data_IF_840814983900
#
_entry.id   IF_840814983900
#
_cell.length_a   1.000
_cell.length_b   1.000
_cell.length_c   1.000
_cell.angle_alpha   90.00
_cell.angle_beta   90.00
_cell.angle_gamma   90.00
#
_symmetry.space_group_name_H-M   'P 1'
#
loop_
_entity.id
_entity.type
_entity.pdbx_description
1 polymer ?
#
# COMPACT_ATOMS: atom_id res chain seq x y z
N UNK A 1 -4.22 -19.99 17.68
CA UNK A 1 -5.16 -19.24 16.45
C UNK A 1 -4.93 -20.86 15.24
N UNK A 2 -5.12 -21.14 14.51
CA UNK A 2 -4.73 -21.65 13.38
C UNK A 2 -4.15 -20.42 12.86
N UNK A 3 -3.18 -20.74 11.72
CA UNK A 3 -2.31 -20.21 11.19
C UNK A 3 -3.10 -19.82 9.40
N UNK A 4 -3.20 -18.78 9.05
CA UNK A 4 -3.74 -18.26 7.84
C UNK A 4 -2.89 -18.89 6.36
N UNK A 5 -1.92 -18.60 6.66
CA UNK A 5 -0.82 -19.11 5.26
C UNK A 5 -0.41 -20.24 5.47
N UNK A 6 -0.34 -21.19 6.36
CA UNK A 6 0.36 -22.48 6.63
C UNK A 6 -0.86 -23.79 7.43
N UNK A 7 -2.05 -23.32 7.67
CA UNK A 7 -2.48 -24.40 8.64
C UNK A 7 -2.20 -24.50 10.11
N UNK A 8 -0.80 -24.20 10.11
CA UNK A 8 -0.22 -24.86 11.84
C UNK A 8 -0.79 -25.06 12.50
N UNK A 9 -0.74 -25.18 13.45
CA UNK A 9 -1.76 -24.96 15.09
C UNK A 9 -0.09 -24.23 15.87
N UNK A 10 0.53 -24.65 15.60
CA UNK A 10 2.00 -23.89 16.22
C UNK A 10 2.31 -22.40 16.20
N UNK A 11 1.60 -21.88 17.16
CA UNK A 11 1.73 -20.01 16.97
C UNK A 11 1.66 -19.70 18.68
N UNK A 12 2.79 -19.19 18.75
CA UNK A 12 3.47 -18.69 20.24
C UNK A 12 3.60 -17.01 20.28
N UNK A 13 3.34 -16.17 21.31
CA UNK A 13 3.35 -14.99 21.74
C UNK A 13 4.67 -14.70 21.56
N UNK A 14 5.26 -13.93 20.91
CA UNK A 14 6.44 -13.18 20.85
C UNK A 14 6.84 -12.18 20.55
N UNK A 15 7.66 -11.31 20.59
CA UNK A 15 8.15 -9.38 20.39
C UNK A 15 8.88 -9.93 18.93
N UNK A 16 8.22 -9.64 17.77
CA UNK A 16 9.06 -9.41 16.30
C UNK A 16 9.81 -7.91 16.51
N UNK A 17 10.92 -7.82 15.25
CA UNK A 17 11.45 -6.79 15.11
C UNK A 17 11.36 -5.47 15.52
N UNK A 18 11.67 -4.93 16.44
CA UNK A 18 11.94 -3.71 17.07
C UNK A 18 10.73 -3.93 18.64
N UNK A 19 10.51 -5.14 19.14
CA UNK A 19 10.00 -5.61 19.95
C UNK A 19 7.79 -5.58 19.85
N UNK A 20 7.86 -5.31 18.52
CA UNK A 20 6.23 -5.71 18.43
C UNK A 20 5.70 -6.80 18.85
N UNK A 21 4.90 -7.01 19.75
CA UNK A 21 4.29 -7.93 20.13
C UNK A 21 3.15 -8.18 19.19
N UNK A 22 3.18 -9.63 18.98
CA UNK A 22 2.50 -10.85 17.87
C UNK A 22 2.35 -11.71 18.57
N UNK A 23 1.46 -12.74 17.75
CA UNK A 23 1.72 -14.26 17.54
C UNK A 23 2.12 -14.51 16.62
N UNK A 24 2.86 -15.76 16.01
CA UNK A 24 4.33 -16.00 15.40
C UNK A 24 4.01 -18.26 15.27
N UNK A 25 3.65 -17.69 13.62
CA UNK A 25 3.79 -19.16 13.67
C UNK A 25 4.85 -19.96 13.67
N UNK A 26 5.15 -21.13 14.15
CA UNK A 26 7.03 -21.95 14.48
C UNK A 26 7.02 -22.48 12.77
N UNK A 27 6.12 -22.82 12.13
CA UNK A 27 6.17 -23.70 10.83
C UNK A 27 6.44 -22.09 9.61
N UNK A 28 5.74 -21.39 9.56
CA UNK A 28 6.03 -20.74 8.35
C UNK A 28 6.63 -18.73 9.10
N UNK A 29 6.80 -18.72 10.06
CA UNK A 29 7.23 -17.82 10.62
C UNK A 29 6.39 -16.50 10.24
N UNK A 30 5.54 -16.43 9.49
CA UNK A 30 4.59 -15.47 9.56
C UNK A 30 4.11 -14.96 11.09
N UNK A 31 3.46 -14.04 11.32
CA UNK A 31 3.29 -12.95 12.48
C UNK A 31 1.85 -12.49 12.33
N UNK A 32 0.81 -12.74 13.58
CA UNK A 32 -0.01 -11.64 13.70
C UNK A 32 -0.29 -10.70 14.89
N UNK A 33 -0.80 -9.51 13.99
CA UNK A 33 -0.47 -7.91 14.72
C UNK A 33 -2.12 -7.82 15.04
N UNK A 34 -2.28 -7.90 16.52
CA UNK A 34 -3.42 -6.76 16.63
C UNK A 34 -3.18 -5.25 16.96
N UNK A 35 -4.02 -4.63 16.55
CA UNK A 35 -3.62 -3.28 15.87
C UNK A 35 -3.71 -2.45 17.48
N UNK A 36 -4.40 -2.92 18.19
CA UNK A 36 -4.39 -2.09 19.42
C UNK A 36 -3.16 -2.65 20.09
N UNK A 37 -2.77 -3.73 20.34
CA UNK A 37 -1.08 -3.83 20.83
C UNK A 37 0.01 -3.19 19.86
N UNK A 38 -0.07 -3.08 18.41
CA UNK A 38 0.79 -2.13 18.16
C UNK A 38 0.44 -0.76 18.53
N UNK A 39 -0.85 -0.37 18.35
CA UNK A 39 -0.95 1.15 19.01
C UNK A 39 -0.07 1.29 20.03
N UNK A 40 -0.26 0.59 20.99
CA UNK A 40 0.51 0.60 22.46
C UNK A 40 1.57 0.18 22.20
N UNK A 41 1.94 -0.78 21.53
CA UNK A 41 3.80 -0.42 21.24
C UNK A 41 4.49 1.02 20.71
N UNK A 42 3.59 1.61 19.29
CA UNK A 42 4.05 2.75 18.64
C UNK A 42 4.22 4.05 19.90
N UNK A 43 3.40 4.20 21.09
CA UNK A 43 3.00 4.98 21.47
C UNK A 43 4.31 4.96 22.51
N UNK A 44 4.99 3.40 23.46
CA UNK A 44 6.50 3.14 23.91
C UNK A 44 7.41 3.28 23.26
N UNK A 45 7.32 3.52 21.99
CA UNK A 45 8.50 3.20 21.07
C UNK A 45 8.69 4.58 19.90
N UNK A 46 9.63 5.33 20.03
CA UNK A 46 9.48 7.02 19.55
C UNK A 46 10.32 6.78 18.53
N UNK A 47 11.35 5.64 18.04
CA UNK A 47 11.59 5.99 17.01
C UNK A 47 12.39 4.25 16.97
N UNK A 48 11.84 3.89 15.75
CA UNK A 48 12.72 2.24 15.27
C UNK A 48 13.91 3.12 14.18
N UNK A 49 14.97 2.59 13.78
CA UNK A 49 15.98 3.02 12.78
C UNK A 49 15.05 1.91 11.75
N UNK A 50 15.23 2.38 10.53
CA UNK A 50 15.08 1.67 9.26
C UNK A 50 15.95 0.62 9.41
N UNK A 51 15.84 -0.67 9.43
CA UNK A 51 17.10 -1.07 9.09
C UNK A 51 17.30 -2.13 7.83
N UNK A 52 18.17 -1.61 7.04
CA UNK A 52 18.91 -2.22 5.74
C UNK A 52 18.09 -3.73 5.65
N UNK A 53 17.21 -4.01 4.71
CA UNK A 53 16.86 -5.29 4.63
C UNK A 53 16.72 -5.65 3.14
N UNK A 54 17.14 -6.20 2.71
CA UNK A 54 17.40 -7.06 1.12
C UNK A 54 16.65 -8.32 1.11
N UNK A 55 16.11 -8.30 1.96
CA UNK A 55 15.36 -9.93 1.66
C UNK A 55 14.04 -9.84 0.55
N UNK A 56 13.96 -10.84 0.08
CA UNK A 56 12.90 -10.99 -1.39
C UNK A 56 11.87 -11.17 -1.19
N UNK A 57 10.49 -10.19 -1.33
CA UNK A 57 9.07 -10.31 -0.87
C UNK A 57 8.51 -11.41 -1.78
N UNK A 58 7.54 -12.37 -1.61
CA UNK A 58 7.40 -12.98 -2.35
C UNK A 58 6.03 -12.45 -2.95
N UNK A 59 6.23 -12.07 -4.31
CA UNK A 59 5.37 -11.14 -5.06
C UNK A 59 4.52 -12.14 -5.87
N UNK A 60 4.16 -13.27 -5.80
CA UNK A 60 3.21 -14.48 -6.03
C UNK A 60 1.62 -14.08 -5.10
N UNK A 61 0.88 -14.70 -6.64
CA UNK A 61 -0.64 -14.29 -6.07
C UNK A 61 -1.04 -15.19 -5.14
N UNK A 62 -0.52 -14.91 -3.96
CA UNK A 62 -1.42 -16.34 -3.30
C UNK A 62 -2.63 -15.95 -3.11
N UNK A 63 -3.20 -17.33 -2.49
CA UNK A 63 -4.56 -17.35 -2.46
C UNK A 63 -4.99 -16.73 -1.33
N UNK A 64 -6.36 -15.69 -1.22
CA UNK A 64 -7.05 -15.00 -0.19
C UNK A 64 -7.18 -16.18 0.94
N UNK A 65 -6.51 -15.12 2.26
CA UNK A 65 -6.58 -15.87 3.73
C UNK A 65 -8.12 -15.64 4.19
N UNK A 66 -8.12 -16.71 5.16
CA UNK A 66 -9.23 -16.80 5.80
C UNK A 66 -9.06 -15.99 7.35
N UNK A 67 -9.44 -15.10 7.78
CA UNK A 67 -9.09 -14.72 9.42
C UNK A 67 -8.81 -16.27 10.39
N UNK A 68 -8.23 -16.28 11.20
CA UNK A 68 -8.17 -17.47 12.18
C UNK A 68 -9.23 -17.23 13.19
N UNK A 69 -9.72 -15.75 13.50
CA UNK A 69 -10.51 -15.23 14.70
C UNK A 69 -12.19 -15.63 14.13
N UNK A 70 -12.02 -14.97 12.95
CA UNK A 70 -13.45 -14.34 12.63
C UNK A 70 -14.13 -15.39 11.81
N UNK A 71 -13.27 -16.26 10.66
CA UNK A 71 -13.86 -16.92 9.67
C UNK A 71 -14.03 -16.09 8.08
N UNK A 72 -13.90 -14.88 8.58
CA UNK A 72 -13.75 -14.09 7.05
C UNK A 72 -12.65 -13.75 6.75
N UNK A 73 -12.95 -13.65 4.75
CA UNK A 73 -11.55 -13.73 4.46
C UNK A 73 -10.84 -12.35 4.70
N UNK A 74 -9.81 -12.14 4.80
CA UNK A 74 -8.72 -10.95 5.19
C UNK A 74 -8.65 -10.29 3.84
N UNK A 75 -8.66 -8.79 3.56
CA UNK A 75 -8.17 -8.13 2.40
C UNK A 75 -6.94 -8.02 2.22
N UNK A 76 -6.08 -8.43 1.25
CA UNK A 76 -4.89 -7.85 0.82
C UNK A 76 -4.86 -6.47 0.55
N UNK A 77 -4.35 -5.74 1.28
CA UNK A 77 -3.84 -4.55 1.15
C UNK A 77 -2.50 -4.16 0.86
N UNK A 78 -2.67 -2.66 -0.28
CA UNK A 78 -1.22 -2.29 -1.08
C UNK A 78 -0.57 -1.28 0.00
N UNK A 79 0.76 -1.45 0.48
CA UNK A 79 1.37 -0.68 1.15
C UNK A 79 2.12 0.64 0.35
N UNK A 80 2.23 0.22 -0.67
CA UNK A 80 2.56 1.43 -1.68
C UNK A 80 2.43 1.46 -3.55
N UNK A 81 2.29 2.40 -4.57
CA UNK A 81 2.20 1.92 -5.42
C UNK A 81 4.03 1.67 -5.91
N UNK A 82 4.74 2.05 -4.88
CA UNK A 82 6.83 1.76 -5.96
C UNK A 82 6.62 0.25 -5.02
N UNK A 83 5.59 -0.23 -4.66
CA UNK A 83 6.67 -1.99 -4.28
C UNK A 83 5.26 -3.02 -4.24
N UNK A 84 5.82 -4.15 -4.36
CA UNK A 84 4.36 -5.10 -4.59
C UNK A 84 4.23 -5.60 -3.53
N UNK A 85 4.64 -4.95 -1.63
CA UNK A 85 4.37 -5.59 -0.69
C UNK A 85 2.98 -5.46 -0.19
N UNK A 86 1.82 -6.13 0.08
CA UNK A 86 0.71 -6.51 0.33
C UNK A 86 0.82 -6.73 1.71
N UNK A 87 -0.29 -6.55 2.42
CA UNK A 87 -0.18 -7.17 3.71
C UNK A 87 -1.70 -7.75 4.02
N UNK A 88 -2.34 -8.65 4.45
CA UNK A 88 -3.68 -9.38 4.91
C UNK A 88 -4.09 -9.12 6.24
N UNK A 89 -5.16 -8.30 6.36
CA UNK A 89 -5.76 -7.48 6.79
C UNK A 89 -7.20 -8.15 7.45
N UNK A 90 -7.54 -8.51 8.77
CA UNK A 90 -8.95 -8.62 8.93
C UNK A 90 -9.39 -7.41 9.45
N UNK A 91 -10.36 -6.75 9.27
CA UNK A 91 -10.93 -5.71 9.72
C UNK A 91 -11.76 -5.82 10.55
N UNK A 92 -12.90 -7.21 10.75
CA UNK A 92 -13.22 -7.38 11.99
C UNK A 92 -12.38 -8.03 13.18
N UNK A 93 -11.57 -8.47 12.97
CA UNK A 93 -10.30 -8.87 13.96
C UNK A 93 -9.88 -7.26 14.64
N UNK A 94 -9.59 -6.25 13.71
CA UNK A 94 -8.61 -4.78 13.55
C UNK A 94 -7.46 -5.69 13.96
N UNK A 95 -6.75 -6.69 12.84
CA UNK A 95 -5.60 -7.38 13.19
C UNK A 95 -4.81 -7.54 11.30
N UNK A 96 -4.01 -7.23 11.28
CA UNK A 96 -2.88 -7.37 10.37
C UNK A 96 -1.70 -8.65 10.36
N UNK A 97 -2.05 -9.99 9.37
CA UNK A 97 -1.07 -11.15 8.98
C UNK A 97 0.07 -10.49 8.29
N UNK A 98 1.19 -10.65 8.80
CA UNK A 98 2.85 -10.56 7.95
C UNK A 98 3.06 -12.03 7.74
N UNK A 99 3.21 -12.06 6.40
CA UNK A 99 4.44 -13.63 5.81
C UNK A 99 5.86 -13.04 6.60
N UNK A 100 6.65 -13.97 6.23
CA UNK A 100 8.20 -13.80 6.73
C UNK A 100 8.60 -12.70 5.66
N UNK A 101 9.39 -11.97 7.10
CA UNK A 101 9.81 -10.78 6.18
C UNK A 101 8.90 -9.66 5.59
N UNK A 102 7.59 -9.54 6.05
CA UNK A 102 7.01 -8.23 5.76
C UNK A 102 7.19 -7.72 6.94
N UNK A 103 6.80 -7.37 7.98
CA UNK A 103 7.33 -6.62 9.31
C UNK A 103 8.67 -5.82 9.08
N UNK A 104 9.84 -6.74 8.31
CA UNK A 104 11.04 -5.70 8.40
C UNK A 104 10.91 -5.28 7.22
N UNK A 105 10.39 -5.42 6.24
CA UNK A 105 10.48 -5.04 5.36
C UNK A 105 9.55 -3.70 5.34
N UNK A 106 8.21 -3.81 6.61
CA UNK A 106 7.61 -2.29 6.08
C UNK A 106 8.60 -1.08 7.18
N UNK A 107 9.47 -2.11 8.33
CA UNK A 107 10.34 -1.11 9.03
C UNK A 107 11.17 -0.46 7.74
N UNK A 108 12.02 -1.52 6.65
CA UNK A 108 13.14 -0.59 6.16
C UNK A 108 12.45 0.39 5.08
N UNK A 109 11.52 -0.16 4.84
CA UNK A 109 10.85 1.52 4.38
C UNK A 109 10.24 2.57 5.01
N UNK A 110 10.52 2.57 6.14
CA UNK A 110 10.55 3.77 7.00
C UNK A 110 8.57 3.57 7.25
N UNK A 111 7.78 2.27 6.89
CA UNK A 111 6.48 2.75 7.54
C UNK A 111 5.68 2.10 8.35
N UNK A 112 6.86 1.77 9.07
CA UNK A 112 6.54 1.22 10.61
C UNK A 112 5.29 1.82 11.40
N UNK A 113 5.06 3.08 11.42
CA UNK A 113 4.40 4.30 12.57
C UNK A 113 3.45 4.24 11.49
N UNK A 114 3.01 3.68 10.34
CA UNK A 114 1.74 4.06 9.44
C UNK A 114 0.82 2.99 9.52
N UNK A 115 1.33 1.88 10.17
CA UNK A 115 -0.01 0.88 10.12
C UNK A 115 -1.60 1.15 10.12
N UNK A 116 -1.38 2.15 11.07
CA UNK A 116 -2.95 2.49 10.96
C UNK A 116 -3.52 3.12 9.63
N UNK A 117 -2.92 4.18 9.01
CA UNK A 117 -3.30 4.56 7.96
C UNK A 117 -3.06 3.56 6.63
N UNK A 118 -2.24 2.53 6.22
CA UNK A 118 -2.16 1.91 5.86
C UNK A 118 -3.20 1.21 5.50
N UNK A 119 -4.24 0.51 6.92
CA UNK A 119 -5.70 -0.18 6.54
C UNK A 119 -6.90 0.80 6.85
N UNK A 120 -6.50 1.90 6.26
CA UNK A 120 -7.48 2.97 6.13
C UNK A 120 -8.20 2.70 4.60
N UNK A 121 -9.50 2.95 4.34
CA UNK A 121 -10.11 3.35 3.22
C UNK A 121 -9.48 4.30 2.68
N UNK A 122 -9.14 5.35 3.28
CA UNK A 122 -8.60 6.66 2.74
C UNK A 122 -7.36 6.41 1.78
N UNK A 123 -6.17 5.61 2.75
CA UNK A 123 -5.26 5.18 2.26
C UNK A 123 -5.08 4.32 0.80
N UNK A 124 -6.02 3.43 1.06
CA UNK A 124 -6.26 2.72 0.18
C UNK A 124 -6.75 3.35 -1.26
N UNK A 125 -7.61 3.95 -1.43
CA UNK A 125 -8.20 4.97 -2.12
C UNK A 125 -7.09 5.90 -2.79
N UNK A 126 -6.57 6.57 -1.46
CA UNK A 126 -5.17 7.41 -2.24
C UNK A 126 -4.23 7.31 -3.30
N UNK A 127 -3.76 5.43 -3.01
CA UNK A 127 -3.31 4.86 -3.74
C UNK A 127 -3.83 4.19 -5.25
N UNK A 128 -5.08 3.69 -5.34
CA UNK A 128 -5.90 3.96 -6.25
C UNK A 128 -6.18 5.03 -7.15
N UNK A 129 -6.00 6.18 -6.73
CA UNK A 129 -6.12 7.23 -7.33
C UNK A 129 -4.89 7.64 -8.02
N UNK A 130 -3.62 7.39 -7.31
CA UNK A 130 -2.30 8.14 -7.74
C UNK A 130 -1.82 6.61 -9.05
N UNK A 131 -2.64 5.48 -8.82
CA UNK A 131 -2.15 4.49 -9.59
C UNK A 131 -2.91 4.69 -11.17
N UNK A 132 -4.27 5.67 -10.99
CA UNK A 132 -5.21 5.78 -12.39
C UNK A 132 -4.52 6.56 -12.82
N UNK A 133 -4.07 8.05 -11.78
CA UNK A 133 -3.49 9.00 -12.81
C UNK A 133 -2.29 8.47 -13.49
N UNK A 134 -1.33 7.99 -13.04
CA UNK A 134 0.05 7.63 -13.71
C UNK A 134 -0.22 6.81 -15.01
N UNK A 135 -1.60 5.91 -14.90
CA UNK A 135 -1.94 5.15 -16.11
C UNK A 135 -2.43 5.77 -16.67
N UNK A 136 -3.09 7.08 -16.94
CA UNK A 136 -4.05 7.55 -17.77
C UNK A 136 -2.33 8.69 -18.13
N UNK A 137 -1.91 9.29 -17.54
CA UNK A 137 -0.52 9.80 -18.22
C UNK A 137 0.50 9.02 -18.96
N UNK A 138 0.57 7.95 -18.62
CA UNK A 138 1.45 6.60 -19.51
C UNK A 138 0.57 6.90 -20.81
N UNK A 139 -0.66 6.44 -20.48
CA UNK A 139 -1.64 5.83 -22.14
C UNK A 139 -1.53 7.61 -22.70
N UNK A 140 -1.75 8.32 -22.50
CA UNK A 140 -1.21 9.80 -23.20
C UNK A 140 -0.49 10.01 -24.22
N UNK A 141 1.21 9.78 -23.37
CA UNK A 141 2.38 9.93 -23.86
C UNK A 141 2.38 8.79 -24.41
N UNK A 142 1.78 7.38 -24.22
CA UNK A 142 1.84 6.39 -25.47
C UNK A 142 1.35 6.93 -26.92
N UNK A 143 0.17 7.64 -26.77
CA UNK A 143 -0.53 8.32 -27.65
C UNK A 143 -0.39 9.37 -28.33
N UNK A 144 0.63 10.20 -27.66
CA UNK A 144 0.57 11.78 -28.68
C UNK A 144 2.26 11.39 -28.92
N UNK A 145 3.29 10.76 -28.08
CA UNK A 145 4.76 11.14 -27.97
C UNK A 145 5.30 11.96 -26.63
N UNK A 146 5.94 11.46 -25.79
CA UNK A 146 6.84 12.89 -24.72
C UNK A 146 6.31 14.05 -25.27
N UNK A 147 6.94 14.36 -26.82
CA UNK A 147 7.00 15.99 -26.74
C UNK A 147 5.59 16.75 -26.97
N UNK A 148 4.56 15.90 -27.89
CA UNK A 148 2.87 16.91 -27.62
C UNK A 148 2.62 16.90 -26.50
N UNK A 149 2.78 15.47 -25.56
CA UNK A 149 2.42 15.34 -24.40
C UNK A 149 2.88 16.35 -23.29
N UNK A 150 4.28 16.84 -23.76
CA UNK A 150 4.39 18.17 -22.45
C UNK A 150 3.99 19.53 -22.81
N UNK A 151 3.80 19.60 -24.64
CA UNK A 151 3.30 20.97 -24.50
C UNK A 151 1.97 20.71 -24.64
N UNK A 152 1.24 20.06 -24.39
CA UNK A 152 -0.38 19.68 -24.16
C UNK A 152 -0.46 19.91 -22.93
N UNK A 153 0.41 19.87 -21.68
CA UNK A 153 0.31 19.54 -20.47
C UNK A 153 0.44 21.48 -20.31
N UNK A 154 1.33 22.27 -20.58
CA UNK A 154 1.76 23.35 -20.67
C UNK A 154 0.49 24.04 -21.54
N UNK A 155 0.35 24.04 -22.68
CA UNK A 155 -1.29 24.42 -22.48
C UNK A 155 -2.27 24.49 -21.95
N UNK A 156 -2.53 23.22 -21.53
CA UNK A 156 -3.73 23.26 -20.90
C UNK A 156 -3.77 23.83 -19.18
N UNK A 157 -2.48 23.90 -18.14
CA UNK A 157 -2.10 24.76 -17.58
C UNK A 157 -2.19 26.06 -18.00
N UNK A 158 -1.46 26.46 -19.04
CA UNK A 158 -1.96 28.03 -19.30
C UNK A 158 -3.19 28.59 -19.60
N UNK A 159 -4.11 27.84 -20.51
CA UNK A 159 -5.44 28.17 -20.60
C UNK A 159 -6.34 28.02 -19.37
N UNK A 160 -6.01 27.47 -18.23
CA UNK A 160 -6.76 27.33 -16.79
C UNK A 160 -6.71 28.45 -16.44
N UNK A 161 -5.80 29.51 -16.56
CA UNK A 161 -5.51 30.82 -15.68
C UNK A 161 -5.85 31.93 -16.82
N UNK A 162 -6.11 31.49 -18.27
CA UNK A 162 -6.68 32.46 -18.66
C UNK A 162 -8.55 33.22 -18.80
N UNK A 163 -8.49 34.39 -18.27
CA UNK A 163 -9.72 34.85 -17.90
C UNK A 163 -10.78 34.23 -19.56
N UNK A 164 -10.21 34.96 -20.82
CA UNK A 164 -11.31 33.92 -21.51
C UNK A 164 -11.18 32.32 -21.95
N UNK A 165 -10.68 31.29 -21.26
CA UNK A 165 -10.68 30.06 -21.47
C UNK A 165 -11.48 29.79 -22.48
N UNK A 166 -12.85 29.59 -22.77
CA UNK A 166 -13.73 29.40 -23.76
C UNK A 166 -13.85 29.52 -24.38
N UNK A 167 -13.17 31.30 -24.96
CA UNK A 167 -13.12 31.74 -26.03
C UNK A 167 -11.80 31.14 -26.98
N UNK A 168 -10.85 30.84 -26.15
CA UNK A 168 -9.44 30.15 -27.26
C UNK A 168 -9.73 28.56 -27.16
N UNK A 169 -10.46 28.11 -26.14
CA UNK A 169 -10.84 26.57 -26.67
C UNK A 169 -11.45 26.80 -27.79
N UNK A 170 -12.76 27.54 -28.50
CA UNK A 170 -13.48 27.79 -29.41
C UNK A 170 -12.71 27.75 -30.48
N UNK A 171 -11.55 28.75 -30.58
CA UNK A 171 -10.56 29.11 -31.81
C UNK A 171 -10.02 27.87 -31.76
N UNK A 172 -9.27 27.07 -30.90
CA UNK A 172 -8.53 26.15 -31.17
C UNK A 172 -9.29 25.04 -31.77
N UNK A 173 -10.47 24.66 -31.72
CA UNK A 173 -11.45 23.94 -32.28
C UNK A 173 -12.19 24.15 -33.71
N UNK A 174 -11.68 24.97 -34.07
CA UNK A 174 -11.79 26.00 -35.58
C UNK A 174 -10.52 24.74 -36.10
N UNK A 175 -11.23 24.51 -37.47
CA UNK A 175 -10.01 24.30 -38.43
C UNK A 175 -8.94 25.13 -39.08
N UNK A 176 -7.84 24.89 -38.13
CA UNK A 176 -6.47 25.99 -39.40
C UNK A 176 -7.04 25.78 -40.95
N UNK A 177 -6.76 26.65 -41.53
CA UNK A 177 -6.66 26.68 -43.39
C UNK A 177 -5.65 26.16 -43.79
#
# INVERSE_FOLDING_TARGET
MICPACGGRHVASVKIEGGLPAERCKDCHGAWVELERYRLWRKRTPQLAAPEYDGEISQASEPARVCPNTGRLMTRLKVSNDNPLRLDYSAMAQAVWFDKGEWERVLAMGLHDQLDAIVSERWQSDLKRAAARERAEHAMRLRFGDDAYEQLVHMRAWLAQQPNQSDMMAFLNTKAD
#
